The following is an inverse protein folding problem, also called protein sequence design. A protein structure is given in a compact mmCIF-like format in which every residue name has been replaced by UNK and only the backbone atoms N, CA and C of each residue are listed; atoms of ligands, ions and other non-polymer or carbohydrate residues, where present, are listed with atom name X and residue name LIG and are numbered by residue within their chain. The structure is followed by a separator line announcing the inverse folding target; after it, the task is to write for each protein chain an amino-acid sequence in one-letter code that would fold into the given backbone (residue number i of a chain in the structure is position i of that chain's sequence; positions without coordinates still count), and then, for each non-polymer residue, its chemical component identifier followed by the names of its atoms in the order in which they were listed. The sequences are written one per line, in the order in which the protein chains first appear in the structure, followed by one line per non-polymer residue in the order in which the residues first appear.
data_IF_519115662630
#
_entry.id   IF_519115662630
#
_cell.length_a   1.000
_cell.length_b   1.000
_cell.length_c   1.000
_cell.angle_alpha   90.00
_cell.angle_beta   90.00
_cell.angle_gamma   90.00
#
_symmetry.space_group_name_H-M   'P 1'
#
loop_
_entity.id
_entity.type
_entity.pdbx_description
1 polymer ?
#
# COMPACT_ATOMS: atom_id res chain seq x y z
N UNK A 1 -26.24 10.38 -33.55
CA UNK A 1 -24.97 10.66 -32.61
C UNK A 1 -25.48 12.19 -32.19
N UNK A 2 -25.90 12.06 -30.55
CA UNK A 2 -25.95 13.18 -29.74
C UNK A 2 -24.72 13.19 -29.23
N UNK A 3 -24.08 14.91 -28.96
CA UNK A 3 -23.23 15.35 -28.40
C UNK A 3 -22.95 14.93 -26.27
N UNK A 4 -22.13 13.75 -25.99
CA UNK A 4 -22.28 13.38 -24.75
C UNK A 4 -21.37 14.75 -23.95
N UNK A 5 -22.41 15.47 -23.54
CA UNK A 5 -22.03 16.61 -22.34
C UNK A 5 -21.27 16.06 -21.96
N UNK A 6 -19.97 16.88 -21.61
CA UNK A 6 -18.75 16.58 -20.66
C UNK A 6 -19.47 16.99 -19.61
N UNK A 7 -19.54 16.42 -18.48
CA UNK A 7 -19.94 16.44 -16.87
C UNK A 7 -18.71 17.21 -16.34
N UNK A 8 -18.30 18.27 -15.77
CA UNK A 8 -17.52 18.89 -14.93
C UNK A 8 -16.17 18.08 -14.47
N UNK A 9 -14.91 18.35 -14.40
CA UNK A 9 -14.26 17.09 -13.25
C UNK A 9 -14.35 18.27 -11.55
N UNK A 10 -15.27 17.36 -11.14
CA UNK A 10 -15.70 18.09 -9.51
C UNK A 10 -15.31 16.44 -8.38
N UNK A 11 -15.49 16.75 -7.56
CA UNK A 11 -15.45 15.89 -6.45
C UNK A 11 -17.04 15.88 -6.38
N UNK A 12 -17.95 14.57 -6.17
CA UNK A 12 -19.12 14.84 -6.14
C UNK A 12 -19.41 14.12 -4.74
N UNK A 13 -18.71 14.92 -3.65
CA UNK A 13 -18.98 14.54 -1.96
C UNK A 13 -19.77 15.51 -1.18
N UNK A 14 -20.82 15.32 -0.32
CA UNK A 14 -21.38 16.07 0.34
C UNK A 14 -20.80 17.11 0.33
N UNK A 15 -21.57 18.44 0.33
CA UNK A 15 -20.75 20.08 0.92
C UNK A 15 -20.51 19.63 2.06
N UNK A 16 -21.57 19.51 2.36
CA UNK A 16 -21.72 19.47 4.29
C UNK A 16 -20.62 18.80 5.24
N UNK A 17 -19.51 17.84 4.47
CA UNK A 17 -18.59 17.05 5.17
C UNK A 17 -17.79 17.93 5.51
N UNK A 18 -17.17 17.76 6.77
CA UNK A 18 -15.66 18.45 7.34
C UNK A 18 -14.66 18.50 6.55
N UNK A 19 -14.29 19.25 6.03
CA UNK A 19 -12.50 19.67 5.15
C UNK A 19 -12.00 18.40 5.71
N UNK A 20 -11.51 17.42 7.13
CA UNK A 20 -10.71 16.49 7.64
C UNK A 20 -11.61 15.61 6.85
N UNK A 21 -13.11 15.17 6.85
CA UNK A 21 -13.32 14.24 6.28
C UNK A 21 -13.34 13.86 4.87
N UNK A 22 -13.43 15.10 4.42
CA UNK A 22 -13.25 15.09 3.18
C UNK A 22 -12.03 14.77 2.37
N UNK A 23 -11.17 15.69 2.84
CA UNK A 23 -9.76 15.17 3.00
C UNK A 23 -9.40 13.68 3.21
N UNK A 24 -9.41 13.36 3.87
CA UNK A 24 -9.68 11.85 4.08
C UNK A 24 -10.22 10.68 3.35
N UNK A 25 -11.31 11.23 2.68
CA UNK A 25 -12.15 10.12 1.61
C UNK A 25 -11.53 10.51 0.10
N UNK A 26 -10.17 11.43 -0.10
CA UNK A 26 -10.27 11.75 -1.09
C UNK A 26 -8.50 11.25 -1.36
N UNK A 27 -8.05 10.91 0.16
CA UNK A 27 -6.87 10.38 0.39
C UNK A 27 -6.93 8.72 0.06
N UNK A 28 -8.12 8.49 0.47
CA UNK A 28 -8.30 7.11 0.24
C UNK A 28 -8.97 6.71 -0.84
N UNK A 29 -9.15 8.01 -1.65
CA UNK A 29 -9.46 7.67 -3.28
C UNK A 29 -10.82 7.74 -3.38
N UNK A 30 -11.45 7.91 -2.70
CA UNK A 30 -13.03 8.29 -2.72
C UNK A 30 -13.27 9.41 -3.64
N UNK A 31 -13.42 10.05 -4.60
CA UNK A 31 -13.92 11.60 -5.09
C UNK A 31 -15.19 11.32 -5.17
N UNK A 32 -16.23 10.83 -5.67
CA UNK A 32 -17.53 10.32 -5.54
C UNK A 32 -18.63 9.87 -4.67
N UNK A 33 -19.63 9.82 -4.50
CA UNK A 33 -20.31 8.93 -3.92
C UNK A 33 -20.67 7.84 -3.61
N UNK A 34 -21.09 7.93 -5.39
CA UNK A 34 -21.50 6.61 -5.36
C UNK A 34 -20.12 4.72 -5.25
N UNK A 35 -18.81 5.64 -5.04
CA UNK A 35 -17.95 4.80 -4.89
C UNK A 35 -18.08 4.67 -3.36
N UNK A 36 -18.62 5.24 -2.46
CA UNK A 36 -19.21 4.34 -1.04
C UNK A 36 -20.09 3.25 -0.81
N UNK A 37 -20.71 3.40 -2.26
CA UNK A 37 -22.17 2.33 -2.07
C UNK A 37 -21.24 0.96 -1.79
N UNK A 38 -21.80 -0.05 -0.98
CA UNK A 38 -21.16 -0.85 -0.57
C UNK A 38 -20.20 -0.52 0.33
N UNK A 39 -19.40 0.03 0.55
CA UNK A 39 -18.02 0.36 2.00
C UNK A 39 -18.43 0.03 3.11
N UNK A 40 -17.72 -0.96 3.71
CA UNK A 40 -18.52 -1.22 5.24
C UNK A 40 -18.45 0.13 6.18
N UNK A 41 -19.54 0.29 7.03
CA UNK A 41 -19.49 1.97 7.77
C UNK A 41 -17.93 2.16 8.26
N UNK A 42 -18.03 0.69 9.14
CA UNK A 42 -16.19 0.50 9.84
C UNK A 42 -15.28 0.81 9.29
N UNK A 43 -15.02 0.83 8.06
CA UNK A 43 -13.92 0.97 7.49
C UNK A 43 -13.72 2.85 7.16
N UNK A 44 -14.42 3.27 6.77
CA UNK A 44 -14.91 4.38 6.75
C UNK A 44 -14.51 5.16 8.18
N UNK A 45 -15.08 4.74 9.03
CA UNK A 45 -15.26 5.64 10.69
C UNK A 45 -13.59 5.40 11.04
N UNK A 46 -12.29 4.00 10.31
CA UNK A 46 -11.16 4.45 10.81
C UNK A 46 -10.87 5.45 9.88
N UNK A 47 -11.11 6.69 8.85
CA UNK A 47 -10.42 7.37 8.08
C UNK A 47 -10.06 8.57 9.14
N UNK A 48 -8.70 8.60 9.22
CA UNK A 48 -8.63 10.13 9.81
C UNK A 48 -9.35 10.89 9.75
N UNK A 49 -10.14 11.31 10.66
CA UNK A 49 -10.35 13.07 10.58
C UNK A 49 -12.21 12.45 9.95
N UNK A 50 -12.47 11.15 10.01
CA UNK A 50 -14.29 10.77 9.93
C UNK A 50 -14.79 10.14 10.62
N UNK A 51 -15.77 11.14 11.87
CA UNK A 51 -16.10 10.50 12.63
C UNK A 51 -17.60 10.67 12.53
N UNK A 52 -18.88 10.11 13.86
CA UNK A 52 -19.85 9.62 13.36
C UNK A 52 -21.24 10.37 12.85
N UNK A 53 -20.27 11.73 13.28
CA UNK A 53 -21.78 12.79 11.71
C UNK A 53 -21.33 12.80 10.75
N UNK A 54 -19.89 12.23 10.02
CA UNK A 54 -19.33 12.19 9.00
C UNK A 54 -20.09 11.30 7.80
N UNK A 55 -19.99 10.06 9.04
CA UNK A 55 -20.82 8.65 8.36
C UNK A 55 -22.57 8.82 7.78
N UNK A 56 -23.13 9.40 9.03
CA UNK A 56 -24.37 10.12 9.26
C UNK A 56 -24.51 10.84 7.31
N UNK A 57 -24.12 11.96 7.71
CA UNK A 57 -23.73 12.78 6.15
C UNK A 57 -23.95 11.88 4.78
N UNK A 58 -22.82 10.95 4.93
CA UNK A 58 -23.04 9.74 3.67
C UNK A 58 -23.91 8.76 3.47
N UNK A 59 -24.37 8.41 4.61
CA UNK A 59 -25.31 7.57 4.68
C UNK A 59 -26.55 8.11 3.95
N UNK A 60 -26.98 9.52 4.99
CA UNK A 60 -28.10 10.15 4.15
C UNK A 60 -28.37 10.51 2.37
N UNK A 61 -26.60 11.12 1.95
CA UNK A 61 -26.65 11.13 0.55
C UNK A 61 -26.67 10.03 -0.33
N UNK A 62 -26.30 8.94 0.19
CA UNK A 62 -26.22 7.51 -0.80
C UNK A 62 -27.68 7.12 -0.61
N UNK A 63 -28.25 7.56 0.64
CA UNK A 63 -30.07 7.01 0.34
C UNK A 63 -30.78 8.00 -0.31
N UNK A 64 -30.54 9.42 -0.27
CA UNK A 64 -31.21 10.14 -1.80
C UNK A 64 -30.76 9.19 -3.11
N UNK A 65 -29.77 8.33 -3.69
CA UNK A 65 -29.10 8.02 -4.17
C UNK A 65 -29.74 6.64 -4.81
N UNK A 66 -30.12 6.11 -3.52
CA UNK A 66 -30.92 4.59 -3.81
C UNK A 66 -29.45 3.79 -3.39
N UNK A 67 -28.67 4.26 -2.57
CA UNK A 67 -27.37 2.92 -2.53
C UNK A 67 -27.02 3.57 -0.91
N UNK A 68 -26.41 2.86 -0.55
CA UNK A 68 -26.20 2.44 0.86
C UNK A 68 -24.90 1.86 1.07
N UNK A 69 -24.54 2.34 2.43
CA UNK A 69 -23.02 1.53 2.92
C UNK A 69 -23.10 0.00 2.99
N UNK A 70 -22.52 -0.55 2.85
CA UNK A 70 -22.25 -1.95 3.29
C UNK A 70 -21.91 -2.05 4.93
N UNK A 71 -22.34 -3.59 4.84
CA UNK A 71 -22.13 -4.30 6.12
C UNK A 71 -20.73 -4.64 6.81
N UNK A 72 -20.45 -5.28 7.53
CA UNK A 72 -18.15 -4.70 8.02
C UNK A 72 -17.88 -6.05 7.33
N UNK A 73 -17.13 -5.37 6.61
CA UNK A 73 -15.99 -6.04 5.92
C UNK A 73 -15.43 -7.58 6.52
N UNK A 74 -14.96 -8.46 5.78
CA UNK A 74 -14.79 -9.50 6.43
C UNK A 74 -14.02 -9.82 7.34
N UNK A 75 -14.53 -10.10 8.64
CA UNK A 75 -13.65 -9.43 9.77
C UNK A 75 -12.70 -10.79 9.94
N UNK A 76 -11.45 -10.74 9.98
CA UNK A 76 -9.64 -11.42 10.10
C UNK A 76 -10.66 -11.99 11.13
N UNK A 77 -10.16 -13.50 11.24
CA UNK A 77 -10.57 -14.42 12.12
C UNK A 77 -10.16 -14.34 13.49
N UNK A 78 -10.88 -14.13 13.88
CA UNK A 78 -9.86 -13.82 15.97
C UNK A 78 -9.35 -15.27 16.45
N UNK A 79 -9.52 -16.55 15.72
CA UNK A 79 -9.18 -17.83 16.29
C UNK A 79 -9.28 -19.14 15.43
N UNK A 80 -7.83 -19.99 15.06
CA UNK A 80 -8.13 -20.72 14.72
C UNK A 80 -8.87 -22.06 14.54
N UNK A 81 -10.44 -21.87 13.71
CA UNK A 81 -11.40 -22.21 14.11
C UNK A 81 -11.64 -22.39 12.28
N UNK A 82 -11.07 -23.35 11.40
CA UNK A 82 -11.50 -23.60 10.30
C UNK A 82 -11.72 -22.24 8.90
N UNK A 83 -12.50 -20.97 9.73
CA UNK A 83 -12.93 -19.87 9.27
C UNK A 83 -11.63 -19.11 8.73
N UNK A 84 -10.15 -19.67 8.88
CA UNK A 84 -9.07 -19.09 8.20
C UNK A 84 -8.93 -19.11 6.71
N UNK A 85 -9.06 -20.42 6.30
CA UNK A 85 -9.29 -20.79 4.78
C UNK A 85 -10.08 -19.87 4.51
N UNK A 86 -11.70 -19.90 4.64
CA UNK A 86 -12.49 -19.58 4.00
C UNK A 86 -12.40 -17.71 4.02
N UNK A 87 -11.79 -17.26 5.26
CA UNK A 87 -11.31 -15.89 5.14
C UNK A 87 -10.09 -15.52 3.98
N UNK A 88 -9.19 -16.31 3.78
CA UNK A 88 -7.89 -15.87 3.12
C UNK A 88 -8.82 -16.43 1.35
N UNK A 89 -9.52 -17.18 1.21
CA UNK A 89 -10.18 -17.41 0.19
C UNK A 89 -11.19 -16.41 -0.44
N UNK A 90 -12.01 -15.68 0.27
CA UNK A 90 -12.78 -14.49 -0.24
C UNK A 90 -12.28 -13.33 -0.04
N UNK A 91 -10.67 -13.09 0.73
CA UNK A 91 -9.95 -12.06 0.57
C UNK A 91 -9.45 -12.36 -0.95
N UNK A 92 -9.08 -13.35 -0.99
CA UNK A 92 -8.27 -13.21 -2.68
C UNK A 92 -9.11 -13.48 -3.59
N UNK A 93 -10.19 -13.31 -3.60
CA UNK A 93 -11.17 -12.98 -4.50
C UNK A 93 -11.75 -12.24 -4.41
N UNK A 94 -11.86 -11.06 -3.13
CA UNK A 94 -12.04 -9.84 -3.71
C UNK A 94 -10.56 -9.06 -3.87
N UNK A 95 -9.08 -9.52 -3.93
CA UNK A 95 -8.37 -8.48 -4.27
C UNK A 95 -8.38 -8.62 -5.49
N UNK A 96 -8.77 -10.21 -6.03
CA UNK A 96 -8.92 -10.59 -7.86
C UNK A 96 -9.85 -9.65 -8.02
N UNK A 97 -11.26 -8.88 -7.73
CA UNK A 97 -12.16 -8.87 -8.37
C UNK A 97 -12.13 -7.81 -9.18
N UNK A 98 -13.04 -7.91 -10.31
CA UNK A 98 -12.57 -6.70 -11.64
C UNK A 98 -13.14 -5.41 -11.19
N UNK A 99 -14.29 -5.76 -10.07
CA UNK A 99 -15.16 -4.52 -9.11
C UNK A 99 -13.69 -3.56 -8.60
N UNK A 100 -13.62 -2.48 -8.97
CA UNK A 100 -12.49 -1.70 -8.30
C UNK A 100 -12.72 -1.19 -7.16
N UNK A 101 -14.24 -1.51 -6.71
CA UNK A 101 -14.65 -0.75 -5.42
C UNK A 101 -14.51 -2.19 -4.50
N UNK A 102 -14.63 -3.03 -4.88
CA UNK A 102 -14.50 -4.39 -3.82
C UNK A 102 -13.09 -4.62 -3.78
N UNK A 103 -12.37 -4.71 -5.10
CA UNK A 103 -10.76 -4.85 -4.79
C UNK A 103 -9.85 -3.72 -4.01
N UNK A 104 -10.45 -2.26 -4.39
CA UNK A 104 -9.97 -1.30 -3.43
C UNK A 104 -10.11 -1.48 -1.69
N UNK A 105 -11.72 -2.02 -1.41
CA UNK A 105 -11.87 -2.10 -0.38
C UNK A 105 -11.32 -3.17 0.29
N UNK A 106 -11.23 -4.69 -0.13
CA UNK A 106 -9.98 -5.66 -0.08
C UNK A 106 -8.53 -5.05 0.40
N UNK A 107 -8.04 -4.29 -0.52
CA UNK A 107 -6.52 -3.88 -0.26
C UNK A 107 -6.42 -3.14 0.39
N UNK A 108 -7.80 -1.96 1.15
CA UNK A 108 -7.35 -1.36 2.18
C UNK A 108 -7.25 -2.12 3.66
N UNK A 109 -8.43 -3.26 3.52
CA UNK A 109 -8.77 -3.89 4.70
C UNK A 109 -6.83 -4.91 5.17
N UNK A 110 -6.62 -5.51 3.41
CA UNK A 110 -5.42 -5.76 3.59
C UNK A 110 -4.51 -5.48 4.61
N UNK A 111 -4.38 -3.81 4.31
CA UNK A 111 -3.06 -3.19 4.91
C UNK A 111 -3.18 -2.41 6.05
N UNK A 112 -4.61 -2.33 6.37
CA UNK A 112 -4.77 -2.04 7.95
C UNK A 112 -4.54 -3.64 8.88
N UNK A 113 -5.02 -4.71 8.81
CA UNK A 113 -5.10 -5.64 9.23
C UNK A 113 -3.76 -6.32 9.31
N UNK A 114 -3.24 -5.96 8.36
CA UNK A 114 -1.03 -6.09 8.07
C UNK A 114 -0.52 -5.19 9.23
N UNK A 115 -1.27 -4.27 9.83
CA UNK A 115 -0.11 -3.45 10.44
C UNK A 115 0.31 -4.20 11.53
N UNK A 116 -0.42 -5.10 12.36
CA UNK A 116 -0.01 -6.07 13.36
C UNK A 116 0.04 -7.26 12.92
N UNK A 117 1.04 -8.35 13.43
CA UNK A 117 1.26 -9.85 12.82
C UNK A 117 -0.27 -10.47 13.13
N UNK A 118 -0.39 -11.19 11.94
CA UNK A 118 -1.44 -11.78 11.80
C UNK A 118 -1.38 -14.07 11.46
N UNK A 119 -2.53 -14.44 11.71
CA UNK A 119 -2.00 -16.19 11.81
C UNK A 119 -2.22 -16.29 10.56
N UNK A 120 -3.30 -15.96 9.49
CA UNK A 120 -3.67 -16.19 8.22
C UNK A 120 -2.57 -15.73 7.13
N UNK A 121 -1.24 -15.48 7.28
CA UNK A 121 -0.40 -14.86 6.53
C UNK A 121 -0.28 -16.06 5.26
N UNK A 122 0.04 -16.86 5.62
CA UNK A 122 0.42 -18.62 4.42
C UNK A 122 -0.92 -19.04 3.84
N UNK A 123 -2.11 -18.76 4.35
CA UNK A 123 -3.45 -19.04 3.51
C UNK A 123 -3.24 -18.00 2.40
N UNK A 124 -2.87 -17.10 2.33
CA UNK A 124 -2.96 -15.89 0.79
C UNK A 124 -1.38 -15.91 0.35
N UNK A 125 0.02 -16.11 1.01
CA UNK A 125 1.32 -15.84 0.54
C UNK A 125 1.53 -16.52 -0.60
N UNK A 126 1.11 -17.86 -1.27
CA UNK A 126 1.47 -18.16 -2.17
C UNK A 126 0.84 -17.81 -3.34
N UNK A 127 -0.24 -17.32 -3.36
CA UNK A 127 -1.30 -16.74 -4.62
C UNK A 127 -0.45 -14.96 -4.84
N UNK A 128 -0.25 -13.90 -3.62
CA UNK A 128 0.52 -13.32 -3.47
C UNK A 128 1.62 -13.29 -4.59
N UNK A 129 2.73 -13.90 -4.08
CA UNK A 129 3.91 -14.40 -4.60
C UNK A 129 3.69 -14.82 -6.51
N UNK A 130 2.79 -15.55 -6.75
CA UNK A 130 2.51 -15.56 -8.26
C UNK A 130 2.08 -14.41 -8.56
N UNK A 131 0.88 -13.63 -7.36
CA UNK A 131 0.51 -12.30 -8.22
C UNK A 131 1.48 -10.83 -8.52
N UNK A 132 2.87 -11.32 -8.21
CA UNK A 132 4.12 -10.15 -8.52
C UNK A 132 4.24 -10.86 -10.31
N UNK A 133 4.02 -11.98 -10.89
CA UNK A 133 4.19 -11.68 -11.85
C UNK A 133 2.97 -11.55 -12.76
N UNK A 134 1.80 -11.23 -12.42
CA UNK A 134 0.46 -11.32 -12.89
C UNK A 134 0.07 -10.28 -14.20
N UNK A 135 -0.02 -10.50 -15.59
CA UNK A 135 -0.31 -9.35 -16.47
C UNK A 135 -0.68 -7.78 -15.92
N UNK A 136 -1.94 -7.96 -15.07
CA UNK A 136 -2.45 -7.09 -14.54
C UNK A 136 -1.11 -5.91 -13.93
N UNK A 137 -0.88 -5.26 -13.79
CA UNK A 137 -0.07 -4.10 -12.84
C UNK A 137 -0.41 -3.78 -11.72
N UNK A 138 -2.48 -3.72 -11.71
CA UNK A 138 -2.22 -3.26 -10.35
C UNK A 138 -2.60 -4.86 -9.91
N UNK A 139 -2.57 -5.79 -9.60
CA UNK A 139 -2.42 -7.19 -9.27
C UNK A 139 -0.75 -7.37 -8.37
N UNK A 140 0.31 -6.73 -9.00
CA UNK A 140 1.83 -6.79 -8.94
C UNK A 140 1.71 -6.32 -7.92
N UNK A 141 1.20 -4.71 -8.15
CA UNK A 141 1.40 -3.86 -7.11
C UNK A 141 0.71 -3.74 -5.31
N UNK A 142 -0.71 -4.75 -5.53
CA UNK A 142 -1.03 -5.01 -4.33
C UNK A 142 -0.13 -5.74 -3.65
N UNK A 143 -0.34 -7.12 -4.37
CA UNK A 143 0.65 -8.22 -3.72
C UNK A 143 1.95 -7.65 -3.49
N UNK A 144 2.87 -6.77 -3.89
CA UNK A 144 4.40 -6.22 -3.45
C UNK A 144 3.85 -5.71 -2.10
N UNK A 145 3.19 -4.59 -2.10
CA UNK A 145 2.64 -4.12 -0.73
C UNK A 145 1.93 -4.88 0.04
N UNK A 146 1.00 -5.76 0.10
CA UNK A 146 0.87 -7.02 1.18
C UNK A 146 1.78 -7.46 1.75
N UNK A 147 2.58 -8.29 0.69
CA UNK A 147 3.61 -8.90 0.98
C UNK A 147 4.50 -8.36 2.15
N UNK A 148 5.15 -6.89 1.28
CA UNK A 148 5.43 -6.31 2.73
C UNK A 148 5.60 -5.93 4.01
N UNK A 149 3.86 -6.01 4.31
CA UNK A 149 3.38 -5.86 5.34
C UNK A 149 3.60 -7.22 5.93
N UNK A 150 2.80 -8.24 5.55
CA UNK A 150 2.59 -9.56 6.05
C UNK A 150 4.45 -9.86 6.47
N UNK A 151 5.79 -9.77 5.98
CA UNK A 151 6.72 -9.94 6.91
C UNK A 151 7.13 -10.15 7.72
N UNK A 152 5.81 -9.29 9.02
CA UNK A 152 5.70 -9.62 10.31
C UNK A 152 5.28 -10.86 10.90
N UNK A 153 4.31 -11.40 9.69
CA UNK A 153 3.61 -12.52 10.20
C UNK A 153 4.18 -13.63 9.59
N UNK A 154 5.74 -13.65 9.36
CA UNK A 154 6.27 -15.08 8.58
C UNK A 154 7.06 -15.53 9.45
N UNK A 155 6.98 -16.63 10.58
CA UNK A 155 8.04 -17.32 11.38
C UNK A 155 8.93 -18.49 10.94
N UNK A 156 8.18 -18.61 9.52
CA UNK A 156 8.87 -19.62 8.85
C UNK A 156 10.06 -19.07 7.81
N UNK A 157 10.58 -17.80 7.83
CA UNK A 157 11.28 -17.22 7.11
C UNK A 157 10.92 -17.06 5.45
N UNK A 158 10.13 -17.45 4.87
CA UNK A 158 9.77 -17.68 3.57
C UNK A 158 10.04 -15.99 3.12
N UNK A 159 9.80 -15.16 3.83
CA UNK A 159 10.07 -13.63 3.04
C UNK A 159 11.76 -13.72 2.43
N UNK A 160 12.77 -14.08 3.06
CA UNK A 160 13.84 -14.54 3.06
C UNK A 160 14.33 -15.07 1.66
N UNK A 161 13.39 -16.16 0.89
CA UNK A 161 13.94 -16.61 -0.11
C UNK A 161 13.09 -16.11 -1.36
N UNK A 162 11.41 -15.40 -0.77
CA UNK A 162 10.87 -14.67 -2.01
C UNK A 162 11.01 -13.20 -2.05
N UNK A 163 12.09 -12.83 -1.02
CA UNK A 163 12.55 -11.56 -1.39
C UNK A 163 13.00 -10.67 -2.85
N UNK A 164 13.97 -11.89 -3.52
CA UNK A 164 14.23 -11.38 -4.46
C UNK A 164 12.81 -11.23 -5.70
N UNK A 165 12.16 -12.20 -5.64
CA UNK A 165 10.71 -11.52 -6.59
C UNK A 165 10.58 -10.40 -6.14
N UNK A 166 10.13 -9.74 -4.83
CA UNK A 166 9.94 -8.76 -4.46
C UNK A 166 10.62 -7.00 -5.20
N UNK A 167 12.32 -7.67 -4.68
CA UNK A 167 12.97 -6.79 -5.29
C UNK A 167 12.86 -6.25 -6.88
N UNK A 168 12.51 -7.49 -7.58
CA UNK A 168 12.35 -7.45 -9.06
C UNK A 168 11.08 -6.65 -9.57
N UNK A 169 10.30 -6.56 -9.00
CA UNK A 169 8.98 -5.55 -8.67
C UNK A 169 9.62 -4.22 -8.94
N UNK A 170 10.44 -3.52 -7.89
CA UNK A 170 10.86 -2.42 -8.22
C UNK A 170 11.46 -1.86 -9.78
N UNK A 171 11.32 -2.81 -10.48
CA UNK A 171 11.88 -2.98 -11.92
C UNK A 171 10.77 -3.09 -12.81
N UNK A 172 9.62 -2.80 -12.07
CA UNK A 172 8.55 -3.06 -13.14
C UNK A 172 8.09 -2.07 -14.29
N UNK A 173 7.87 -2.47 -15.20
CA UNK A 173 8.00 -1.55 -16.92
C UNK A 173 6.41 -0.31 -16.48
N UNK A 174 5.61 -0.57 -15.46
CA UNK A 174 4.70 0.45 -15.01
C UNK A 174 5.51 0.99 -13.68
N UNK A 175 5.77 1.83 -14.17
CA UNK A 175 6.39 2.57 -12.79
C UNK A 175 5.86 3.12 -11.48
N UNK A 176 4.54 3.33 -11.67
CA UNK A 176 3.79 3.13 -10.88
C UNK A 176 3.53 2.11 -10.31
N UNK A 177 4.00 0.85 -10.92
CA UNK A 177 3.90 -0.28 -9.83
C UNK A 177 5.19 -0.58 -9.03
N UNK A 178 6.42 -0.23 -9.99
CA UNK A 178 7.51 -0.02 -9.47
C UNK A 178 7.93 0.62 -8.13
N UNK A 179 6.76 1.79 -7.87
CA UNK A 179 7.23 2.59 -6.99
C UNK A 179 6.03 2.26 -5.89
N UNK A 180 5.26 1.95 -5.94
CA UNK A 180 4.59 1.53 -4.51
C UNK A 180 5.20 -0.15 -4.28
N UNK A 181 5.79 -0.67 -4.85
CA UNK A 181 6.59 -1.80 -4.43
C UNK A 181 7.65 -1.05 -3.63
N UNK A 182 8.49 -0.17 -4.41
CA UNK A 182 9.95 0.24 -3.33
C UNK A 182 9.15 1.42 -2.05
N UNK A 183 7.92 2.19 -2.15
CA UNK A 183 8.15 2.71 -1.29
C UNK A 183 7.07 1.46 0.17
N UNK A 184 7.18 0.32 -0.37
CA UNK A 184 6.57 -0.65 0.90
C UNK A 184 7.68 -1.54 1.33
N UNK A 185 8.57 -1.69 0.22
CA UNK A 185 9.56 -2.53 0.88
C UNK A 185 10.61 -2.92 2.16
N UNK A 186 10.64 -1.27 2.77
CA UNK A 186 11.43 -1.06 3.38
C UNK A 186 10.38 -2.00 5.00
N UNK A 187 8.83 -2.28 5.13
CA UNK A 187 8.22 -2.64 5.95
C UNK A 187 9.34 -4.10 6.16
N UNK A 188 9.70 -5.00 5.20
CA UNK A 188 10.35 -6.11 5.21
C UNK A 188 11.29 -6.31 6.34
N UNK A 189 11.86 -5.08 6.51
CA UNK A 189 12.95 -4.93 7.21
C UNK A 189 12.65 -4.39 9.08
N UNK A 190 11.57 -4.63 9.14
CA UNK A 190 10.86 -4.98 10.39
C UNK A 190 10.59 -6.02 10.87
N UNK A 191 10.54 -7.48 9.88
CA UNK A 191 10.18 -8.31 10.65
C UNK A 191 11.51 -8.92 11.50
N UNK A 192 12.81 -8.73 10.94
CA UNK A 192 14.06 -9.57 11.75
C UNK A 192 15.33 -8.90 11.31
N UNK A 193 16.24 -9.17 11.96
CA UNK A 193 17.58 -8.51 11.87
C UNK A 193 18.11 -8.84 10.28
N UNK A 194 17.87 -10.52 9.87
CA UNK A 194 18.26 -11.02 8.61
C UNK A 194 17.87 -10.23 7.26
N UNK A 195 15.88 -9.69 7.27
CA UNK A 195 15.52 -9.71 6.60
C UNK A 195 15.38 -7.80 6.34
N UNK A 196 16.28 -6.91 7.66
CA UNK A 196 16.17 -5.76 7.62
C UNK A 196 17.71 -5.81 6.60
N UNK A 197 18.90 -6.80 6.73
CA UNK A 197 20.00 -6.87 6.17
C UNK A 197 19.71 -7.21 4.45
N UNK A 198 18.62 -7.43 4.24
CA UNK A 198 17.79 -8.17 2.82
C UNK A 198 17.71 -6.73 2.16
N UNK A 199 17.19 -6.10 2.77
CA UNK A 199 16.52 -4.78 2.30
C UNK A 199 17.34 -3.87 2.41
N UNK A 200 18.25 -3.30 3.26
CA UNK A 200 19.46 -2.59 2.89
C UNK A 200 19.96 -2.83 1.99
N UNK A 201 20.75 -4.51 1.57
CA UNK A 201 21.72 -4.76 0.03
C UNK A 201 20.89 -4.13 -0.88
N UNK A 202 19.39 -4.72 -0.71
CA UNK A 202 18.90 -4.77 -2.22
C UNK A 202 18.27 -2.75 -2.19
N UNK A 203 18.42 -2.37 -1.50
CA UNK A 203 18.08 -0.50 -1.26
C UNK A 203 19.29 -0.48 -2.08
N UNK A 204 20.91 -0.68 -1.33
CA UNK A 204 22.19 -0.30 -2.41
C UNK A 204 22.29 -0.52 -3.45
N UNK A 205 22.08 -1.91 -3.55
CA UNK A 205 22.14 -2.23 -5.21
C UNK A 205 21.43 -1.79 -6.27
N UNK A 206 19.72 -1.53 -5.86
CA UNK A 206 18.96 -0.70 -6.75
C UNK A 206 19.23 0.92 -6.82
N UNK A 207 19.81 1.41 -5.76
CA UNK A 207 20.01 2.58 -6.16
C UNK A 207 21.29 2.76 -6.84
N UNK A 208 22.06 1.98 -7.09
CA UNK A 208 23.00 1.86 -8.41
C UNK A 208 22.59 1.67 -9.88
N UNK A 209 21.67 0.52 -9.81
CA UNK A 209 21.07 -0.21 -10.86
C UNK A 209 20.18 1.05 -11.73
N UNK A 210 19.63 1.76 -11.32
CA UNK A 210 18.59 2.94 -12.04
C UNK A 210 19.23 3.82 -12.03
N UNK A 211 20.79 4.19 -12.45
CA UNK A 211 21.13 4.94 -12.82
C UNK A 211 20.99 5.13 -14.53
N UNK A 212 20.88 4.51 -14.72
CA UNK A 212 20.12 4.29 -16.97
C UNK A 212 18.56 4.29 -16.59
N UNK A 213 17.40 4.48 -16.03
CA UNK A 213 16.45 4.71 -16.11
C UNK A 213 15.81 6.00 -15.99
N UNK A 214 14.89 6.27 -16.93
CA UNK A 214 14.32 7.73 -17.01
C UNK A 214 13.70 8.35 -15.31
N UNK A 215 13.23 7.27 -14.45
CA UNK A 215 12.92 7.65 -13.50
C UNK A 215 14.17 7.25 -12.10
N UNK A 216 14.97 7.34 -12.39
CA UNK A 216 16.53 7.60 -11.31
C UNK A 216 16.48 8.37 -10.62
N UNK A 217 16.16 9.20 -10.66
CA UNK A 217 16.01 10.33 -9.29
C UNK A 217 15.18 10.20 -7.91
N UNK A 218 14.24 9.83 -9.01
CA UNK A 218 12.77 9.75 -7.93
C UNK A 218 12.94 8.22 -7.49
N UNK A 219 13.49 6.92 -8.31
CA UNK A 219 14.15 6.17 -7.63
C UNK A 219 15.06 6.09 -6.42
N UNK A 220 15.85 6.78 -6.28
CA UNK A 220 16.58 7.05 -5.17
C UNK A 220 16.27 7.39 -4.24
N UNK A 221 15.44 8.68 -4.06
CA UNK A 221 14.46 9.58 -3.37
C UNK A 221 13.95 8.53 -2.32
N UNK A 222 12.72 7.53 -3.62
CA UNK A 222 12.07 6.51 -2.21
C UNK A 222 13.04 5.27 -1.72
N UNK A 223 13.88 5.50 -2.42
CA UNK A 223 14.93 4.04 -1.44
C UNK A 223 15.05 4.90 -0.28
N UNK A 224 16.11 6.35 -0.16
CA UNK A 224 16.23 6.94 0.78
C UNK A 224 15.31 7.00 1.92
N UNK A 225 14.05 7.30 0.88
CA UNK A 225 12.96 7.86 1.93
C UNK A 225 12.73 6.32 3.09
N UNK A 226 12.75 4.80 2.02
CA UNK A 226 12.45 3.73 2.80
C UNK A 226 13.52 3.39 3.70
N UNK A 227 14.71 3.49 3.71
CA UNK A 227 15.99 3.89 4.64
C UNK A 227 15.52 4.68 5.51
N UNK A 228 14.62 6.15 5.29
CA UNK A 228 14.48 6.62 6.92
C UNK A 228 13.13 6.28 7.37
N UNK A 229 12.85 5.50 7.01
CA UNK A 229 11.55 4.82 7.64
C UNK A 229 11.66 4.00 8.35
N UNK A 230 12.62 2.98 7.99
CA UNK A 230 13.71 1.87 8.60
C UNK A 230 13.88 2.16 9.75
N UNK A 231 15.25 3.24 9.67
CA UNK A 231 15.77 3.89 11.06
C UNK A 231 14.87 4.33 11.99
N UNK A 232 13.71 5.20 11.36
CA UNK A 232 12.75 5.52 12.61
C UNK A 232 12.39 4.62 13.43
N UNK A 233 12.09 3.44 12.65
CA UNK A 233 11.52 2.22 13.29
C UNK A 233 12.39 1.21 14.18
N UNK A 234 13.61 1.80 14.23
CA UNK A 234 14.36 0.64 14.40
C UNK A 234 15.72 0.70 15.33
N UNK A 235 16.16 2.04 15.05
CA UNK A 235 17.25 2.95 15.45
C UNK A 235 18.70 1.97 15.05
N UNK A 236 18.32 1.57 13.76
CA UNK A 236 19.75 0.92 13.70
C UNK A 236 20.50 1.63 12.95
N UNK A 237 21.88 2.05 13.31
CA UNK A 237 23.04 3.09 12.69
C UNK A 237 23.41 2.39 11.50
N UNK A 238 23.35 1.23 11.20
CA UNK A 238 23.68 0.90 10.11
C UNK A 238 23.31 1.35 9.23
N UNK A 239 21.96 1.41 8.61
CA UNK A 239 20.89 2.23 8.22
C UNK A 239 21.30 3.31 7.58
N UNK A 240 21.57 4.29 8.62
CA UNK A 240 21.78 5.48 8.98
C UNK A 240 23.05 5.75 8.05
N UNK A 241 24.41 4.87 8.69
CA UNK A 241 25.83 5.16 7.45
C UNK A 241 25.24 4.38 6.14
N UNK A 242 24.60 3.48 5.84
CA UNK A 242 24.24 3.23 4.53
C UNK A 242 23.72 4.42 3.66
N UNK A 243 22.61 5.08 3.99
CA UNK A 243 21.77 6.36 3.44
C UNK A 243 22.97 7.72 3.54
N UNK A 244 24.15 7.53 4.04
CA UNK A 244 24.67 8.50 4.24
C UNK A 244 25.64 8.57 2.90
N UNK A 245 25.96 7.08 2.97
CA UNK A 245 27.24 6.36 1.52
C UNK A 245 26.31 7.08 0.52
N UNK A 246 25.57 6.30 0.01
CA UNK A 246 23.90 6.43 -1.00
C UNK A 246 24.24 7.76 -1.29
N UNK A 247 23.81 8.45 -0.74
CA UNK A 247 23.61 10.35 -0.66
C UNK A 247 25.30 11.22 -1.37
N UNK A 248 25.97 10.72 -0.72
CA UNK A 248 27.67 10.71 -1.15
C UNK A 248 27.73 10.80 -2.50
N UNK A 249 27.44 9.37 -3.23
CA UNK A 249 27.53 9.06 -4.10
C UNK A 249 26.85 9.41 -5.48
N UNK A 250 25.56 10.17 -5.15
CA UNK A 250 24.80 10.80 -6.12
C UNK A 250 25.72 12.10 -6.91
N UNK A 251 26.24 12.08 -8.07
CA UNK A 251 26.79 13.16 -8.69
C UNK A 251 26.22 14.14 -9.03
N UNK A 252 24.75 14.17 -8.82
CA UNK A 252 24.34 15.51 -9.21
C UNK A 252 23.95 16.37 -7.98
N UNK A 253 24.70 17.82 -7.86
CA UNK A 253 24.60 18.34 -6.68
C UNK A 253 23.20 18.67 -6.19
N UNK A 254 22.62 18.83 -7.37
CA UNK A 254 21.07 19.73 -6.70
C UNK A 254 20.81 17.71 -6.33
N UNK A 255 20.53 17.46 -6.17
CA UNK A 255 19.53 15.96 -6.13
C UNK A 255 20.63 15.18 -4.70
N UNK A 256 21.50 15.48 -4.65
CA UNK A 256 22.50 15.30 -3.51
C UNK A 256 22.00 16.11 -2.38
N UNK A 257 21.92 17.50 -2.67
CA UNK A 257 21.74 18.72 -1.61
C UNK A 257 19.98 17.88 -1.23
N UNK A 258 19.35 17.95 -2.17
CA UNK A 258 17.72 17.34 -2.01
C UNK A 258 17.85 15.89 -1.34
N UNK A 259 18.66 15.20 -1.18
CA UNK A 259 18.42 13.65 -0.27
C UNK A 259 19.07 13.94 0.79
N UNK A 260 20.36 14.98 0.88
CA UNK A 260 20.90 15.33 2.00
C UNK A 260 19.63 15.70 3.33
N UNK A 261 18.74 16.37 2.42
CA UNK A 261 17.75 17.66 3.65
C UNK A 261 16.55 16.49 3.74
N UNK A 262 16.36 15.37 3.14
CA UNK A 262 15.20 14.16 3.43
C UNK A 262 16.41 13.67 5.01
N UNK A 263 17.40 13.63 4.82
CA UNK A 263 18.09 12.72 6.55
C UNK A 263 18.45 13.89 7.24
N UNK A 264 17.93 15.57 7.18
CA UNK A 264 17.93 15.85 8.47
C UNK A 264 16.95 16.25 9.10
#
# INVERSE_FOLDING_TARGET
MSPKQAQPIGTDLPSRLSNPARSALIGAGYTHLEQLAGVAEKTLAQLHGMGAKGIEILQAALAERGLKLGEAAITAPKQDTGGESEYCRILLENLHSEDKHVQNEAFQQALTTTEVPVKWAYGVWDELISDLEHPNNRRRAIAAQILCNLAKSDPQNRMIRDFPRLLAVTKDDRFVTARHCLQALWKVGLAGVEQRGLVIRGFEHRFDECAAEKNCTLIRADILQGLKQLYQATQDETIKSTAAKLIAREPDLKYRKKYSALWR
#
